data_IF_740711758270
#
_entry.id   IF_740711758270
#
_cell.length_a   1.000
_cell.length_b   1.000
_cell.length_c   1.000
_cell.angle_alpha   90.00
_cell.angle_beta   90.00
_cell.angle_gamma   90.00
#
_symmetry.space_group_name_H-M   'P 1'
#
loop_
_entity.id
_entity.type
_entity.pdbx_description
1 polymer ?
#
# COMPACT_ATOMS: atom_id res chain seq x y z
N UNK A 1 -29.46 26.95 33.82
CA UNK A 1 -29.02 26.31 34.95
C UNK A 1 -28.34 25.23 34.37
N UNK A 2 -28.96 23.92 33.44
CA UNK A 2 -28.11 23.02 33.28
C UNK A 2 -27.26 23.42 32.12
N UNK A 3 -26.72 23.87 31.76
CA UNK A 3 -25.57 24.05 30.59
C UNK A 3 -24.65 24.43 31.79
N UNK A 4 -24.75 25.45 32.51
CA UNK A 4 -23.70 26.01 33.68
C UNK A 4 -22.79 24.70 34.43
N UNK A 5 -24.10 23.51 34.61
CA UNK A 5 -23.29 22.50 35.80
C UNK A 5 -22.89 22.02 34.13
N UNK A 6 -23.42 21.21 33.06
CA UNK A 6 -22.22 20.74 32.40
C UNK A 6 -20.84 21.40 32.29
N UNK A 7 -20.90 22.64 31.66
CA UNK A 7 -19.50 23.52 31.58
C UNK A 7 -18.56 23.43 32.89
N UNK A 8 -19.42 23.49 34.07
CA UNK A 8 -18.13 22.83 35.11
C UNK A 8 -18.02 21.20 35.73
N UNK A 9 -19.12 20.56 34.99
CA UNK A 9 -18.31 19.15 35.38
C UNK A 9 -17.96 19.13 34.69
N UNK A 10 -17.50 19.49 32.86
CA UNK A 10 -16.57 19.55 31.93
C UNK A 10 -15.32 19.76 32.44
N UNK A 11 -15.29 21.11 33.30
CA UNK A 11 -13.88 21.82 33.81
C UNK A 11 -13.38 20.90 35.04
N UNK A 12 -14.34 20.33 35.99
CA UNK A 12 -14.03 19.47 37.09
C UNK A 12 -13.23 18.25 35.99
N UNK A 13 -14.15 17.42 35.39
CA UNK A 13 -12.85 16.24 34.64
C UNK A 13 -11.57 16.49 34.11
N UNK A 14 -11.57 17.87 33.51
CA UNK A 14 -9.92 18.28 32.89
C UNK A 14 -9.26 18.33 34.12
N UNK A 15 -9.77 19.03 34.61
CA UNK A 15 -8.75 19.29 36.28
C UNK A 15 -8.26 17.86 36.81
N UNK A 16 -9.27 17.41 37.16
CA UNK A 16 -8.98 16.03 37.80
C UNK A 16 -8.03 15.07 36.77
N UNK A 17 -8.08 15.05 35.38
CA UNK A 17 -7.23 14.37 34.51
C UNK A 17 -5.79 15.25 34.48
N UNK A 18 -5.98 16.74 34.43
CA UNK A 18 -4.46 17.21 34.67
C UNK A 18 -3.82 17.00 36.23
N UNK A 19 -4.49 16.98 37.36
CA UNK A 19 -3.92 16.88 38.46
C UNK A 19 -3.45 15.45 38.59
N UNK A 20 -3.91 13.96 37.63
CA UNK A 20 -3.16 13.03 37.66
C UNK A 20 -2.21 12.78 36.72
N UNK A 21 -2.31 13.45 35.61
CA UNK A 21 -1.04 13.87 34.85
C UNK A 21 0.31 14.58 35.34
N UNK A 22 0.07 15.69 36.14
CA UNK A 22 0.67 16.37 36.62
C UNK A 22 1.64 15.07 37.73
N UNK A 23 1.19 13.99 38.76
CA UNK A 23 1.58 13.28 39.69
C UNK A 23 2.12 12.21 38.74
N UNK A 24 1.67 11.63 37.57
CA UNK A 24 2.07 10.69 36.73
C UNK A 24 3.89 11.58 36.43
N UNK A 25 3.68 12.69 36.05
CA UNK A 25 5.16 13.29 35.31
C UNK A 25 5.96 13.46 36.14
N UNK A 26 5.60 13.63 37.57
CA UNK A 26 6.70 13.54 38.50
C UNK A 26 7.02 12.67 39.36
N UNK A 27 6.45 10.95 38.87
CA UNK A 27 6.63 10.02 39.15
C UNK A 27 7.57 9.24 38.15
N UNK A 28 8.96 9.19 38.02
CA UNK A 28 10.13 8.41 37.85
C UNK A 28 9.54 7.23 37.14
N UNK A 29 9.00 6.04 37.75
CA UNK A 29 8.89 4.38 37.59
C UNK A 29 7.35 4.79 36.81
N UNK A 30 6.67 5.54 36.72
CA UNK A 30 5.52 5.58 35.59
C UNK A 30 5.43 6.09 34.49
N UNK A 31 6.93 7.36 34.45
CA UNK A 31 7.44 7.82 32.95
C UNK A 31 8.31 5.92 32.74
N UNK A 32 9.07 5.81 33.04
CA UNK A 32 10.28 4.82 32.72
C UNK A 32 9.03 3.53 32.53
N UNK A 33 8.13 3.32 32.95
CA UNK A 33 6.94 2.30 32.35
C UNK A 33 6.11 2.84 31.74
N UNK A 34 5.94 4.17 30.50
CA UNK A 34 5.53 4.39 29.69
C UNK A 34 6.22 4.29 28.78
N UNK A 35 7.66 4.60 28.92
CA UNK A 35 8.71 4.52 27.77
C UNK A 35 9.13 3.11 27.45
N UNK A 36 8.46 2.19 28.27
CA UNK A 36 8.71 0.83 28.13
C UNK A 36 7.77 0.52 27.15
N UNK A 37 6.40 0.89 27.45
CA UNK A 37 5.44 0.34 26.61
C UNK A 37 5.41 1.07 25.26
N UNK A 38 5.85 2.51 25.22
CA UNK A 38 5.67 3.09 24.06
C UNK A 38 7.16 2.35 22.69
N UNK A 39 7.90 1.80 23.84
CA UNK A 39 9.21 0.61 22.84
C UNK A 39 8.66 -0.70 22.67
N UNK A 40 8.34 -0.48 23.30
CA UNK A 40 7.54 -2.16 23.11
C UNK A 40 6.55 -2.10 22.23
N UNK A 41 5.30 -1.36 21.91
CA UNK A 41 4.37 -1.25 20.62
C UNK A 41 5.59 -0.43 19.46
N UNK A 42 6.19 0.29 19.75
CA UNK A 42 7.17 0.81 18.33
C UNK A 42 7.84 -0.57 17.67
N UNK A 43 8.37 -1.72 18.75
CA UNK A 43 9.14 -2.96 18.37
C UNK A 43 8.08 -3.66 17.56
N UNK A 44 6.68 -3.63 18.28
CA UNK A 44 5.56 -4.67 17.76
C UNK A 44 5.38 -4.12 16.33
N UNK A 45 4.91 -2.83 16.49
CA UNK A 45 4.91 -2.09 15.13
C UNK A 45 5.85 -2.05 13.89
N UNK A 46 7.28 -2.03 13.81
CA UNK A 46 8.25 -2.17 13.20
C UNK A 46 9.17 -3.70 12.93
N UNK A 47 9.47 -4.64 13.64
CA UNK A 47 10.05 -5.19 13.57
C UNK A 47 9.36 -6.54 13.61
N UNK A 48 7.84 -7.02 13.82
CA UNK A 48 6.74 -8.01 13.94
C UNK A 48 5.93 -8.06 12.63
N UNK A 49 5.96 -9.11 12.03
CA UNK A 49 5.35 -9.05 10.48
C UNK A 49 3.89 -9.47 10.81
N UNK A 50 3.11 -10.80 11.39
CA UNK A 50 1.94 -11.52 11.92
C UNK A 50 1.00 -10.34 12.57
N UNK A 51 1.73 -9.70 13.97
CA UNK A 51 0.66 -8.41 14.73
C UNK A 51 1.29 -7.63 14.53
N UNK A 52 1.86 -7.11 13.62
CA UNK A 52 1.72 -5.51 13.41
C UNK A 52 1.09 -5.11 12.43
N UNK A 53 0.12 -4.49 12.83
CA UNK A 53 -0.67 -3.38 12.10
C UNK A 53 -0.35 -3.20 10.83
N UNK A 54 0.57 -2.31 11.14
CA UNK A 54 1.64 -1.57 10.17
C UNK A 54 2.55 -2.63 8.94
N UNK A 55 2.71 -3.99 9.23
CA UNK A 55 3.18 -4.47 8.27
C UNK A 55 2.13 -5.18 7.35
N UNK A 56 1.10 -5.62 8.08
CA UNK A 56 -0.31 -6.01 7.58
C UNK A 56 -0.71 -4.76 6.73
N UNK A 57 -0.78 -3.63 6.89
CA UNK A 57 -1.70 -2.56 5.83
C UNK A 57 -1.05 -2.63 4.69
N UNK A 58 0.97 -2.73 5.03
CA UNK A 58 1.82 -2.67 3.52
C UNK A 58 1.37 -3.70 2.68
N UNK A 59 1.56 -5.15 3.36
CA UNK A 59 1.44 -6.39 2.88
C UNK A 59 -0.41 -6.44 2.02
N UNK A 60 -1.29 -6.11 2.98
CA UNK A 60 -2.51 -6.17 1.49
C UNK A 60 -2.32 -4.91 1.18
N UNK A 61 -1.58 -3.83 0.57
CA UNK A 61 -1.60 -2.69 -0.38
C UNK A 61 -0.67 -3.45 -1.70
N UNK A 62 0.05 -4.05 -1.35
CA UNK A 62 1.08 -4.85 -2.10
C UNK A 62 -0.01 -5.98 -2.89
N UNK A 63 -0.53 -6.58 -2.29
CA UNK A 63 -1.30 -7.99 -2.40
C UNK A 63 -2.13 -7.21 -3.64
N UNK A 64 -3.01 -5.99 -2.99
CA UNK A 64 -4.28 -5.74 -3.96
C UNK A 64 -3.75 -5.37 -5.58
N UNK A 65 -2.11 -4.63 -5.21
CA UNK A 65 -2.09 -4.14 -6.55
C UNK A 65 -1.81 -5.21 -7.42
N UNK A 66 -0.71 -6.25 -6.63
CA UNK A 66 -0.99 -7.39 -7.57
C UNK A 66 -1.81 -8.31 -8.18
N UNK A 67 -2.96 -8.62 -7.03
CA UNK A 67 -4.19 -8.96 -7.65
C UNK A 67 -5.01 -8.13 -8.48
N UNK A 68 -4.91 -7.03 -8.72
CA UNK A 68 -5.15 -6.61 -9.82
C UNK A 68 -5.28 -6.94 -11.06
N UNK A 69 -3.66 -6.52 -11.49
CA UNK A 69 -2.69 -6.86 -12.22
C UNK A 69 -2.88 -8.59 -12.61
N UNK A 70 -2.75 -8.90 -11.81
CA UNK A 70 -3.50 -10.81 -12.18
C UNK A 70 -4.76 -11.25 -12.53
N UNK A 71 -5.92 -10.04 -12.16
CA UNK A 71 -7.10 -9.72 -12.62
C UNK A 71 -7.45 -9.53 -14.07
N UNK A 72 -7.19 -8.69 -14.48
CA UNK A 72 -7.12 -7.31 -15.45
C UNK A 72 -6.24 -7.71 -16.38
N UNK A 73 -5.07 -8.16 -16.20
CA UNK A 73 -3.60 -8.38 -17.29
C UNK A 73 -4.10 -8.88 -18.36
N UNK A 74 -4.23 -9.91 -18.39
CA UNK A 74 -4.94 -11.03 -19.57
C UNK A 74 -5.54 -9.84 -20.82
N UNK A 75 -6.26 -8.74 -20.44
CA UNK A 75 -7.31 -8.24 -21.10
C UNK A 75 -6.25 -6.89 -21.43
N UNK A 76 -5.27 -6.15 -20.75
CA UNK A 76 -4.45 -5.40 -21.25
C UNK A 76 -3.82 -5.50 -23.07
N UNK A 77 -4.09 -4.18 -23.68
CA UNK A 77 -3.85 -4.39 -25.23
C UNK A 77 -2.65 -3.73 -24.94
N UNK A 78 -1.47 -4.27 -25.57
CA UNK A 78 -0.09 -3.19 -25.56
C UNK A 78 0.37 -3.95 -27.06
N UNK A 79 1.50 -3.18 -27.65
CA UNK A 79 2.60 -3.03 -28.58
C UNK A 79 3.34 -1.43 -28.84
N UNK A 80 3.61 -1.46 -29.80
CA UNK A 80 4.13 -0.10 -30.66
C UNK A 80 3.83 0.09 -32.30
N UNK A 81 2.69 0.43 -32.08
CA UNK A 81 1.72 0.67 -33.00
C UNK A 81 2.15 1.67 -33.32
N UNK A 82 1.71 2.27 -34.49
CA UNK A 82 1.76 3.48 -35.24
C UNK A 82 0.27 3.83 -36.27
N UNK A 83 -0.65 2.77 -35.99
CA UNK A 83 -1.88 3.18 -36.87
C UNK A 83 -1.60 2.97 -38.26
N UNK A 84 -0.79 2.77 -38.73
CA UNK A 84 -0.21 2.18 -39.92
C UNK A 84 -0.59 0.73 -40.51
N UNK A 85 -1.21 -0.29 -39.76
CA UNK A 85 -1.40 -1.43 -40.39
C UNK A 85 -0.26 -2.22 -40.26
N UNK A 86 0.83 -1.83 -39.65
CA UNK A 86 1.94 -2.55 -39.57
C UNK A 86 2.63 -2.25 -38.29
N UNK A 87 3.39 -3.47 -37.96
CA UNK A 87 4.10 -2.57 -36.42
C UNK A 87 5.55 -2.68 -36.43
N UNK A 88 6.82 -2.37 -35.79
CA UNK A 88 8.03 -2.48 -35.32
C UNK A 88 8.25 -3.59 -35.15
N UNK A 89 7.65 -4.70 -34.20
CA UNK A 89 7.60 -5.83 -33.75
C UNK A 89 7.44 -6.14 -32.78
N UNK A 90 7.20 -7.52 -32.25
CA UNK A 90 6.45 -7.99 -30.88
C UNK A 90 7.58 -7.91 -29.86
N UNK A 91 6.93 -8.20 -28.62
CA UNK A 91 8.01 -8.47 -27.62
C UNK A 91 6.77 -9.24 -26.64
N UNK A 92 7.55 -10.09 -26.14
CA UNK A 92 6.72 -11.23 -24.93
C UNK A 92 7.61 -11.25 -23.70
N UNK A 93 6.66 -10.54 -22.34
CA UNK A 93 7.21 -10.44 -21.31
C UNK A 93 6.60 -12.04 -20.43
N UNK A 94 7.19 -12.92 -20.08
CA UNK A 94 7.38 -13.91 -19.03
C UNK A 94 7.19 -13.61 -17.63
N UNK A 95 6.60 -14.71 -17.17
CA UNK A 95 6.23 -14.51 -15.66
C UNK A 95 5.05 -13.74 -15.74
N UNK A 96 4.17 -13.30 -16.62
CA UNK A 96 3.14 -12.50 -16.41
C UNK A 96 1.52 -13.42 -16.97
N UNK A 97 0.55 -12.60 -15.75
CA UNK A 97 -0.86 -13.09 -15.92
C UNK A 97 -1.58 -13.31 -17.63
N UNK A 98 -0.99 -13.81 -18.46
CA UNK A 98 -1.62 -13.91 -19.91
C UNK A 98 -3.31 -15.09 -20.09
N UNK A 99 -4.14 -14.93 -21.10
CA UNK A 99 -4.93 -15.52 -21.28
C UNK A 99 -4.45 -16.82 -21.28
N UNK A 100 -4.79 -17.76 -20.37
CA UNK A 100 -4.03 -18.62 -20.64
C UNK A 100 -2.64 -19.51 -20.57
N UNK A 101 -2.16 -18.72 -20.47
CA UNK A 101 -0.70 -18.36 -20.71
C UNK A 101 -0.14 -17.85 -18.78
N UNK A 102 1.29 -18.08 -18.86
CA UNK A 102 2.30 -17.25 -17.85
C UNK A 102 3.34 -16.36 -18.85
N UNK A 103 2.57 -15.29 -19.63
CA UNK A 103 3.42 -14.70 -20.62
C UNK A 103 1.93 -13.87 -21.25
N UNK A 104 2.41 -12.16 -21.34
CA UNK A 104 1.74 -11.48 -22.26
C UNK A 104 2.75 -11.48 -23.54
N UNK A 105 1.85 -11.12 -24.58
CA UNK A 105 2.63 -10.46 -25.96
C UNK A 105 2.32 -9.63 -26.24
N UNK A 106 2.81 -8.05 -26.17
CA UNK A 106 2.42 -7.08 -26.20
C UNK A 106 3.13 -7.18 -27.87
N UNK A 107 1.70 -7.03 -28.77
CA UNK A 107 2.12 -7.13 -30.28
C UNK A 107 0.89 -6.29 -31.45
N UNK A 108 0.43 -5.49 -30.70
CA UNK A 108 -0.74 -4.27 -31.25
C UNK A 108 0.19 -3.19 -31.77
N UNK A 109 -0.52 -3.36 -33.24
CA UNK A 109 -0.09 -2.19 -34.44
C UNK A 109 -1.02 -0.78 -34.57
N UNK A 110 -1.99 -1.08 -33.71
CA UNK A 110 -2.82 0.58 -33.48
C UNK A 110 -2.00 1.39 -32.78
N UNK A 111 -2.60 2.37 -33.16
CA UNK A 111 -1.42 3.97 -31.91
C UNK A 111 -1.73 3.34 -30.39
N UNK A 112 -0.64 3.52 -29.84
CA UNK A 112 -0.32 3.74 -28.31
C UNK A 112 -1.19 5.12 -27.70
N UNK A 113 -1.20 5.24 -26.51
CA UNK A 113 -1.62 5.82 -25.70
C UNK A 113 -3.09 5.75 -24.27
N UNK A 114 -3.18 7.38 -24.10
CA UNK A 114 -4.83 6.86 -23.48
C UNK A 114 -6.04 6.90 -24.45
N UNK A 115 -6.57 5.62 -23.77
CA UNK A 115 -7.70 5.52 -24.48
C UNK A 115 -7.42 4.22 -25.35
N UNK A 116 -6.29 4.08 -25.87
CA UNK A 116 -5.75 2.87 -26.67
C UNK A 116 -5.01 1.97 -26.09
N UNK A 117 -4.00 0.71 -26.76
CA UNK A 117 -3.21 0.27 -26.24
C UNK A 117 -1.70 0.54 -25.73
N UNK A 118 -1.66 -0.22 -24.19
CA UNK A 118 0.01 0.37 -23.53
C UNK A 118 1.24 0.40 -24.85
N UNK A 119 2.39 1.37 -24.53
CA UNK A 119 3.44 1.28 -25.31
C UNK A 119 3.94 0.21 -24.41
N UNK A 120 4.83 -0.38 -25.29
CA UNK A 120 5.82 -1.67 -24.64
C UNK A 120 6.72 -0.45 -23.83
N UNK A 121 7.17 0.43 -23.75
CA UNK A 121 8.05 0.92 -22.77
C UNK A 121 7.26 1.18 -21.33
N UNK A 122 6.11 1.65 -21.73
CA UNK A 122 5.05 1.32 -19.94
C UNK A 122 4.78 -0.04 -19.82
N UNK A 123 4.57 -0.68 -20.52
CA UNK A 123 4.53 -2.33 -20.51
C UNK A 123 5.92 -2.44 -19.42
N UNK A 124 6.90 -1.82 -20.37
CA UNK A 124 8.66 -2.71 -19.43
C UNK A 124 8.13 -2.06 -17.71
N UNK A 125 7.83 -0.97 -17.66
CA UNK A 125 7.67 -0.09 -16.40
C UNK A 125 6.75 -1.31 -15.52
N UNK A 126 5.86 -1.58 -15.98
CA UNK A 126 4.98 -2.11 -15.43
C UNK A 126 5.13 -3.40 -14.94
N UNK A 127 5.99 -4.01 -15.88
CA UNK A 127 6.36 -5.81 -16.06
C UNK A 127 7.40 -5.24 -14.35
N UNK A 128 8.77 -4.53 -14.42
CA UNK A 128 9.71 -4.42 -13.80
C UNK A 128 9.28 -4.01 -12.18
N UNK A 129 8.42 -3.38 -12.02
CA UNK A 129 7.21 -3.20 -10.95
C UNK A 129 6.74 -4.50 -10.37
N UNK A 130 5.41 -4.84 -11.01
CA UNK A 130 5.18 -6.66 -11.00
C UNK A 130 6.09 -7.26 -10.31
N UNK A 131 7.23 -7.76 -11.30
CA UNK A 131 8.10 -8.85 -10.69
C UNK A 131 9.30 -8.44 -9.40
N UNK A 132 9.09 -7.23 -9.81
CA UNK A 132 10.03 -6.38 -8.04
C UNK A 132 8.60 -7.21 -6.61
N UNK A 133 7.75 -6.88 -6.76
CA UNK A 133 6.67 -6.81 -5.89
C UNK A 133 6.73 -8.40 -5.44
N UNK A 134 6.24 -9.63 -7.11
CA UNK A 134 5.96 -10.74 -6.49
C UNK A 134 7.19 -11.13 -5.97
N UNK A 135 8.89 -10.71 -6.50
CA UNK A 135 9.86 -11.79 -5.62
C UNK A 135 9.83 -10.88 -4.22
N UNK A 136 9.62 -9.73 -3.90
CA UNK A 136 9.66 -9.84 -2.68
C UNK A 136 8.11 -10.21 -1.61
N UNK A 137 7.17 -10.50 -2.20
CA UNK A 137 5.88 -11.41 -1.62
C UNK A 137 5.88 -12.32 -1.02
N UNK A 138 6.93 -13.50 -2.39
CA UNK A 138 7.57 -14.88 -2.25
C UNK A 138 8.37 -15.13 -1.42
#
# INVERSE_FOLDING_TARGET
LSDNYEKLNNLLTRYSTLNTLIKLSADPSAVSGAINNLNAGATGLLKEKTNSPAYQAVSLALNAAVGLWNTIGYAVMCGNGNGTGSGPGSVIFNNQPGQRSTSITCNRYEATGPGKSMSIDEFKKLNEAYQIIQQALK
#
